data_IF_618616372163
#
_entry.id   IF_618616372163
#
_cell.length_a   1.000
_cell.length_b   1.000
_cell.length_c   1.000
_cell.angle_alpha   90.00
_cell.angle_beta   90.00
_cell.angle_gamma   90.00
#
_symmetry.space_group_name_H-M   'P 1'
#
loop_
_entity.id
_entity.type
_entity.pdbx_description
1 polymer ?
#
# COMPACT_ATOMS: atom_id res chain seq x y z
N UNK A 1 7.56 2.56 -9.80
CA UNK A 1 6.54 3.95 -9.50
C UNK A 1 6.37 3.95 -8.14
N UNK A 2 5.88 4.44 -7.01
CA UNK A 2 5.07 3.89 -6.64
C UNK A 2 4.59 5.29 -5.49
N UNK A 3 3.31 5.73 -4.67
CA UNK A 3 3.64 6.67 -4.26
C UNK A 3 1.84 6.46 -2.65
N UNK A 4 2.12 7.18 -2.18
CA UNK A 4 0.81 7.38 -0.79
C UNK A 4 0.17 8.08 -1.23
N UNK A 5 -1.13 7.74 -0.91
CA UNK A 5 -2.78 8.43 -0.91
C UNK A 5 -2.85 9.02 -2.63
N UNK A 6 -3.19 10.28 -2.77
CA UNK A 6 -3.09 10.96 -4.13
C UNK A 6 -1.79 10.27 -4.90
N UNK A 7 -0.99 10.15 -4.02
CA UNK A 7 0.99 9.41 -5.12
C UNK A 7 0.15 8.31 -5.27
N UNK A 8 -0.52 7.81 -4.79
CA UNK A 8 -1.26 6.32 -5.45
C UNK A 8 -1.84 6.29 -6.73
N UNK A 9 -3.08 7.36 -6.59
CA UNK A 9 -3.51 7.68 -7.87
C UNK A 9 -2.32 8.01 -8.82
N UNK A 10 -1.74 8.96 -8.84
CA UNK A 10 -0.71 9.21 -9.65
C UNK A 10 -0.05 7.77 -10.34
N UNK A 11 0.22 7.21 -9.40
CA UNK A 11 0.98 6.01 -9.69
C UNK A 11 0.85 4.62 -10.94
N UNK A 12 -0.97 4.91 -10.84
CA UNK A 12 -1.82 3.95 -11.52
C UNK A 12 -1.90 4.61 -12.87
N UNK A 13 -2.34 6.20 -13.20
CA UNK A 13 -2.37 6.98 -14.51
C UNK A 13 -0.67 6.80 -14.78
N UNK A 14 0.26 7.23 -14.06
CA UNK A 14 1.50 7.23 -14.66
C UNK A 14 1.94 5.84 -15.74
N UNK A 15 1.61 4.71 -14.68
CA UNK A 15 2.19 3.63 -15.35
C UNK A 15 1.64 3.09 -16.73
N UNK A 16 -0.05 3.08 -16.97
CA UNK A 16 -0.59 3.63 -18.18
C UNK A 16 -0.28 4.51 -19.43
N UNK A 17 -0.06 5.20 -18.70
CA UNK A 17 0.14 6.51 -19.93
C UNK A 17 2.41 6.30 -20.27
N UNK A 18 3.04 5.77 -19.49
CA UNK A 18 4.12 5.87 -19.76
C UNK A 18 4.79 4.39 -19.59
N UNK A 19 4.95 4.03 -21.32
CA UNK A 19 5.73 2.66 -21.28
C UNK A 19 6.85 2.42 -20.32
N UNK A 20 7.96 3.37 -20.06
CA UNK A 20 9.32 3.17 -19.08
C UNK A 20 8.67 3.25 -18.41
N UNK A 21 7.55 2.62 -17.41
CA UNK A 21 7.58 2.72 -16.10
C UNK A 21 6.96 1.43 -16.19
N UNK A 22 7.97 0.34 -15.44
CA UNK A 22 7.92 -1.21 -15.68
C UNK A 22 6.92 -1.77 -14.38
N UNK A 23 6.87 -1.02 -13.11
CA UNK A 23 5.81 -1.63 -12.32
C UNK A 23 5.22 -0.26 -11.49
N UNK A 24 4.25 -0.24 -11.15
CA UNK A 24 3.48 0.25 -9.94
C UNK A 24 3.13 -0.08 -8.73
N UNK A 25 3.12 0.86 -7.27
CA UNK A 25 3.05 0.25 -6.30
C UNK A 25 2.07 1.22 -5.75
N UNK A 26 0.83 1.19 -5.46
CA UNK A 26 0.06 2.50 -4.69
C UNK A 26 0.26 2.24 -3.03
N UNK A 27 0.37 2.51 -1.74
CA UNK A 27 -0.04 2.83 -0.56
C UNK A 27 -0.95 3.42 -0.22
N UNK A 28 -2.38 3.00 0.14
CA UNK A 28 -3.54 3.06 0.42
C UNK A 28 -3.75 4.66 -0.64
N UNK A 29 -3.29 4.15 -1.85
CA UNK A 29 -3.86 5.30 -2.84
C UNK A 29 -5.61 4.71 -3.35
N UNK A 30 -6.22 5.99 -3.98
CA UNK A 30 -7.67 5.74 -4.63
C UNK A 30 -6.71 5.19 -5.94
N UNK A 31 -8.02 5.58 -7.12
CA UNK A 31 -7.65 5.54 -8.21
C UNK A 31 -8.77 6.06 -9.01
N UNK A 32 -8.32 6.78 -10.25
CA UNK A 32 -9.81 7.73 -10.86
C UNK A 32 -9.25 7.81 -12.56
N UNK A 33 -10.11 8.29 -12.95
CA UNK A 33 -9.58 8.55 -14.61
C UNK A 33 -9.90 7.06 -15.34
N UNK A 34 -9.27 6.80 -16.88
CA UNK A 34 -9.39 6.31 -17.42
C UNK A 34 -8.72 4.99 -17.35
N UNK A 35 -7.84 4.47 -16.44
CA UNK A 35 -7.11 3.95 -15.89
C UNK A 35 -7.97 2.97 -14.92
N UNK A 36 -8.96 3.21 -14.49
CA UNK A 36 -10.06 2.24 -13.56
C UNK A 36 -10.39 1.05 -14.36
N UNK A 37 -10.87 1.47 -15.88
CA UNK A 37 -11.22 0.57 -17.04
C UNK A 37 -10.43 0.01 -17.69
N UNK A 38 -9.61 1.00 -18.13
CA UNK A 38 -8.41 0.34 -19.18
C UNK A 38 -7.43 -0.72 -18.15
N UNK A 39 -7.41 -0.59 -17.19
CA UNK A 39 -6.41 -1.65 -16.35
C UNK A 39 -5.12 -1.73 -16.28
N UNK A 40 -3.94 -2.37 -16.37
CA UNK A 40 -2.51 -2.34 -16.57
C UNK A 40 -2.10 -4.09 -16.97
N UNK A 41 -0.96 -3.88 -17.77
CA UNK A 41 -0.70 -5.27 -17.83
C UNK A 41 0.46 -5.05 -17.25
N UNK A 42 1.37 -4.20 -16.63
CA UNK A 42 2.14 -4.08 -15.74
C UNK A 42 1.86 -4.66 -14.48
N UNK A 43 3.12 -5.31 -13.17
CA UNK A 43 2.68 -5.44 -12.54
C UNK A 43 2.51 -4.05 -11.45
N UNK A 44 1.11 -4.56 -10.49
CA UNK A 44 0.84 -3.25 -9.66
C UNK A 44 0.88 -4.19 -7.99
N UNK A 45 1.10 -3.58 -7.48
CA UNK A 45 0.72 -3.47 -6.00
C UNK A 45 -0.29 -2.43 -5.10
N UNK A 46 -0.81 -3.43 -3.90
CA UNK A 46 -2.10 -2.34 -3.61
C UNK A 46 -1.05 -2.59 -2.06
N UNK A 47 -0.75 -1.75 -1.31
CA UNK A 47 -0.83 -1.74 0.32
C UNK A 47 -2.17 -0.77 0.89
N UNK A 48 -3.30 -1.97 1.38
CA UNK A 48 -4.35 -1.13 2.00
C UNK A 48 -4.26 -1.15 3.46
N UNK A 49 -5.00 -0.01 3.94
CA UNK A 49 -4.94 0.35 5.22
C UNK A 49 -6.51 -0.40 5.40
N UNK A 50 -6.51 -0.98 7.14
CA UNK A 50 -7.21 -1.53 7.79
C UNK A 50 -8.71 -1.24 7.17
N UNK A 51 -9.15 0.01 7.31
CA UNK A 51 -10.23 0.70 6.95
C UNK A 51 -10.83 0.93 5.09
N UNK A 52 -9.51 1.55 4.88
CA UNK A 52 -9.69 1.46 3.37
C UNK A 52 -9.78 -0.37 2.45
N UNK A 53 -10.71 -0.51 2.22
CA UNK A 53 -10.67 -1.77 1.54
C UNK A 53 -10.98 -1.73 -0.03
N UNK A 54 -10.39 -2.33 -0.76
CA UNK A 54 -10.27 -2.03 -2.63
C UNK A 54 -12.35 -2.42 -2.85
N UNK A 55 -12.98 -3.37 -1.80
CA UNK A 55 -13.53 -4.18 -2.41
C UNK A 55 -15.11 -3.08 -1.65
N UNK A 56 -14.57 -2.16 -1.21
CA UNK A 56 -15.70 -1.13 -0.52
C UNK A 56 -15.76 0.14 -1.36
N UNK A 57 -14.25 0.47 -2.18
CA UNK A 57 -14.33 1.43 -3.19
C UNK A 57 -14.34 1.08 -4.65
N UNK A 58 -15.46 1.66 -5.20
CA UNK A 58 -16.14 1.08 -6.27
C UNK A 58 -15.34 1.10 -7.89
N UNK A 59 -14.36 2.56 -7.62
CA UNK A 59 -13.26 2.63 -8.79
C UNK A 59 -12.20 1.73 -8.33
N UNK A 60 -11.99 1.28 -7.20
CA UNK A 60 -10.76 0.76 -7.08
C UNK A 60 -10.86 -0.80 -7.60
N UNK A 61 -11.82 -1.27 -7.17
CA UNK A 61 -12.88 -2.26 -6.81
C UNK A 61 -12.58 -3.15 -8.68
N UNK A 62 -13.30 -1.90 -9.87
CA UNK A 62 -13.02 -1.80 -11.00
C UNK A 62 -11.91 -1.97 -11.51
N UNK A 63 -11.16 -1.41 -11.01
CA UNK A 63 -9.32 -1.33 -11.36
C UNK A 63 -8.98 -2.40 -11.49
N UNK A 64 -9.00 -2.82 -9.61
CA UNK A 64 -8.55 -4.54 -9.85
C UNK A 64 -8.63 -5.49 -10.65
N UNK A 65 -9.98 -5.43 -10.96
CA UNK A 65 -10.60 -6.36 -11.71
C UNK A 65 -10.11 -6.51 -13.22
N UNK A 66 -9.28 -5.34 -13.56
CA UNK A 66 -9.11 -4.94 -15.15
C UNK A 66 -7.80 -5.14 -14.81
N UNK A 67 -6.59 -5.23 -13.80
CA UNK A 67 -5.12 -5.48 -13.88
C UNK A 67 -5.08 -6.86 -14.62
N UNK A 68 -4.62 -7.07 -15.39
CA UNK A 68 -3.95 -8.12 -16.29
C UNK A 68 -2.92 -9.02 -16.12
N UNK A 69 -2.25 -7.85 -15.88
CA UNK A 69 -0.33 -8.46 -15.17
C UNK A 69 -0.07 -9.25 -13.39
N UNK A 70 0.62 -9.28 -13.55
CA UNK A 70 0.98 -9.51 -11.93
C UNK A 70 0.30 -8.52 -10.94
N UNK A 71 -0.82 -9.00 -10.13
CA UNK A 71 -1.26 -8.43 -8.81
C UNK A 71 -1.04 -8.57 -8.00
N UNK A 72 -1.08 -7.94 -6.45
CA UNK A 72 -1.10 -8.47 -5.17
C UNK A 72 -1.40 -7.26 -4.53
N UNK A 73 -2.48 -7.60 -3.18
CA UNK A 73 -2.96 -6.37 -2.51
C UNK A 73 -1.93 -7.38 -1.16
N UNK A 74 -2.01 -6.23 -0.32
CA UNK A 74 -1.13 -6.68 1.14
C UNK A 74 -2.12 -5.74 2.03
N UNK A 75 -2.51 -5.84 3.20
CA UNK A 75 -2.69 -5.49 4.31
C UNK A 75 -2.28 -5.72 5.87
N UNK A 76 -1.79 -4.66 6.28
CA UNK A 76 -0.75 -5.00 7.76
C UNK A 76 -2.26 -4.44 8.58
N UNK A 77 -2.52 -5.72 9.34
CA UNK A 77 -3.61 -5.85 10.13
C UNK A 77 -3.18 -4.22 11.35
N UNK A 78 -4.45 -3.49 11.72
CA UNK A 78 -4.24 -2.27 12.73
C UNK A 78 -3.62 -1.41 11.84
N UNK A 79 -2.89 -0.77 10.57
CA UNK A 79 -2.75 -0.30 9.71
C UNK A 79 -3.76 0.65 9.76
N UNK A 80 -3.46 2.10 9.29
CA UNK A 80 -4.64 2.71 9.03
C UNK A 80 -3.73 3.91 7.71
N UNK A 81 -4.63 4.73 7.10
CA UNK A 81 -3.75 5.84 6.19
C UNK A 81 -2.51 6.36 6.68
N UNK A 82 -2.56 7.13 7.38
CA UNK A 82 -1.21 7.39 8.13
C UNK A 82 0.24 6.62 8.49
N UNK A 83 0.12 5.07 8.73
CA UNK A 83 0.59 4.18 9.14
C UNK A 83 1.50 4.06 7.45
N UNK A 84 1.61 4.54 6.53
CA UNK A 84 2.36 4.43 5.21
C UNK A 84 3.32 5.57 4.93
N UNK A 85 3.26 6.16 6.09
CA UNK A 85 4.23 7.23 6.59
C UNK A 85 4.90 7.43 7.26
N UNK A 86 5.56 8.31 7.67
CA UNK A 86 6.29 9.04 8.70
C UNK A 86 5.76 9.72 9.72
N UNK A 87 4.04 9.84 9.42
CA UNK A 87 3.47 10.23 11.08
C UNK A 87 3.04 9.03 11.59
N UNK A 88 3.41 7.64 11.24
CA UNK A 88 3.23 6.52 12.18
C UNK A 88 3.99 6.99 13.64
N UNK A 89 5.33 7.36 13.03
CA UNK A 89 6.42 7.45 13.65
C UNK A 89 6.02 8.91 14.89
N UNK A 90 6.16 10.14 14.10
CA UNK A 90 5.84 11.51 14.53
C UNK A 90 5.03 11.40 15.29
N UNK A 91 3.74 11.10 14.97
CA UNK A 91 2.42 11.26 16.17
C UNK A 91 2.31 9.70 17.38
N UNK A 92 3.11 9.41 16.84
CA UNK A 92 3.03 7.94 18.16
C UNK A 92 4.48 8.93 18.88
N UNK A 93 5.49 9.56 18.96
CA UNK A 93 5.97 10.13 19.52
C UNK A 93 5.44 11.23 20.26
N UNK A 94 4.70 12.16 19.22
CA UNK A 94 4.06 13.49 19.75
C UNK A 94 2.88 13.61 20.42
N UNK A 95 2.43 12.23 20.39
CA UNK A 95 1.00 12.01 21.17
C UNK A 95 1.36 12.78 22.96
N UNK A 96 1.75 12.47 23.33
CA UNK A 96 2.17 12.98 24.79
C UNK A 96 2.06 14.20 24.96
N UNK A 97 3.28 14.71 24.78
CA UNK A 97 3.26 16.25 24.62
C UNK A 97 1.80 16.88 23.51
N UNK A 98 1.32 16.37 22.69
CA UNK A 98 -0.10 16.80 22.33
C UNK A 98 -1.25 16.91 23.17
N UNK A 99 -1.36 16.23 24.26
CA UNK A 99 -2.43 15.32 24.88
C UNK A 99 -2.97 14.45 24.23
N UNK A 100 -2.73 13.91 23.15
CA UNK A 100 -3.75 13.15 22.27
C UNK A 100 -3.87 11.59 23.48
N UNK A 101 -5.04 11.12 23.23
CA UNK A 101 -5.91 10.03 23.72
C UNK A 101 -4.98 8.85 22.99
N UNK A 102 -5.05 8.06 23.20
CA UNK A 102 -4.99 6.71 22.35
C UNK A 102 -6.20 6.25 21.75
N UNK A 103 -7.23 6.95 21.75
CA UNK A 103 -8.28 6.74 20.59
C UNK A 103 -7.87 7.95 19.08
N UNK A 104 -7.28 8.72 19.43
CA UNK A 104 -7.04 9.47 19.22
C UNK A 104 -6.07 9.35 17.85
N UNK A 105 -4.77 8.95 18.33
CA UNK A 105 -3.71 8.53 18.12
C UNK A 105 -3.59 7.15 17.42
N UNK A 106 -4.82 6.13 17.70
CA UNK A 106 -5.26 5.04 16.77
C UNK A 106 -6.21 5.45 15.55
N UNK A 107 -6.90 6.94 15.68
CA UNK A 107 -7.74 7.01 14.57
C UNK A 107 -6.84 7.62 12.97
N UNK A 108 -5.74 8.14 14.40
CA UNK A 108 -4.57 8.46 12.84
C UNK A 108 -3.77 7.43 12.18
N UNK A 109 -3.12 6.78 12.70
CA UNK A 109 -2.07 6.01 12.33
C UNK A 109 -2.93 4.05 13.27
N UNK A 110 -3.80 4.21 13.69
CA UNK A 110 -4.09 2.04 14.08
C UNK A 110 -3.47 2.42 15.15
N UNK A 111 -3.43 1.20 15.20
CA UNK A 111 -3.20 0.42 16.19
C UNK A 111 -1.80 -0.25 16.10
N UNK A 112 -1.12 -1.04 14.86
CA UNK A 112 0.03 -1.53 14.55
C UNK A 112 1.02 -0.57 14.98
N UNK A 113 1.93 -1.70 15.61
CA UNK A 113 3.21 -0.95 16.32
C UNK A 113 4.09 -0.06 15.39
N UNK A 114 4.28 1.06 15.57
CA UNK A 114 5.48 1.99 15.01
C UNK A 114 6.34 1.59 14.22
N UNK A 115 7.35 0.97 14.93
CA UNK A 115 8.56 -0.09 14.33
C UNK A 115 8.04 -0.93 13.91
N UNK A 116 7.41 -1.72 13.79
CA UNK A 116 6.36 -2.89 12.71
C UNK A 116 5.91 -2.28 11.72
N UNK A 117 5.40 -0.76 11.35
CA UNK A 117 4.76 0.08 10.58
C UNK A 117 6.02 0.22 9.42
N UNK A 118 7.23 0.30 10.08
CA UNK A 118 8.71 1.13 9.38
C UNK A 118 8.97 -0.43 8.91
N UNK A 119 9.02 -1.60 9.53
CA UNK A 119 9.41 -2.32 9.03
C UNK A 119 8.99 -3.06 7.77
N UNK A 120 7.47 -2.84 7.79
CA UNK A 120 6.91 -3.29 6.60
C UNK A 120 6.98 -2.54 5.86
N UNK A 121 6.48 -1.29 6.15
CA UNK A 121 6.73 0.01 4.37
C UNK A 121 8.00 -0.34 4.09
N UNK A 122 9.05 -0.68 4.69
CA UNK A 122 10.34 -0.55 3.72
C UNK A 122 10.73 -1.97 3.40
N UNK A 123 10.09 -3.46 3.49
CA UNK A 123 10.71 -4.67 2.95
C UNK A 123 9.32 -5.05 1.90
N UNK A 124 8.16 -4.96 1.85
CA UNK A 124 7.28 -5.24 0.89
C UNK A 124 7.32 -4.08 -0.53
N UNK A 125 7.41 -2.17 -0.31
CA UNK A 125 7.82 -2.14 -1.47
C UNK A 125 9.34 -2.70 -1.81
N UNK A 126 9.76 -2.81 -1.23
CA UNK A 126 11.79 -2.96 -1.80
C UNK A 126 11.71 -4.51 -2.40
N UNK A 127 10.82 -5.20 -1.92
CA UNK A 127 10.07 -6.59 -2.29
C UNK A 127 9.59 -6.77 -3.51
N UNK A 128 8.85 -5.95 -3.75
CA UNK A 128 8.08 -5.62 -4.88
C UNK A 128 9.15 -5.01 -6.21
N UNK A 129 9.89 -4.10 -5.88
CA UNK A 129 10.59 -3.70 -7.04
C UNK A 129 11.80 -4.81 -7.30
N UNK A 130 12.56 -5.37 -6.28
CA UNK A 130 12.83 -6.30 -6.56
C UNK A 130 12.70 -7.29 -7.34
N UNK A 131 11.68 -8.05 -6.82
CA UNK A 131 11.10 -9.12 -7.80
C UNK A 131 10.81 -8.66 -9.38
N UNK A 132 10.12 -7.22 -9.24
CA UNK A 132 10.18 -7.14 -10.75
C UNK A 132 10.72 -6.43 -11.51
N UNK A 133 12.04 -5.59 -10.95
CA UNK A 133 12.74 -4.93 -11.73
C UNK A 133 13.81 -5.72 -11.40
N UNK A 134 14.65 -6.47 -10.74
CA UNK A 134 15.70 -6.96 -10.30
C UNK A 134 15.68 -8.93 -10.68
N UNK A 135 14.56 -9.02 -10.98
CA UNK A 135 14.20 -10.64 -10.09
C UNK A 135 14.23 -11.12 -9.27
N UNK A 136 14.94 -10.46 -8.47
CA UNK A 136 14.85 -11.50 -7.04
C UNK A 136 13.79 -11.14 -5.79
N UNK A 137 14.27 -11.97 -4.80
CA UNK A 137 13.57 -12.10 -3.11
C UNK A 137 12.23 -13.08 -3.60
N UNK A 138 11.73 -13.55 -2.58
CA UNK A 138 10.43 -13.90 -2.03
C UNK A 138 9.51 -13.96 -1.26
N UNK A 139 9.59 -12.97 -1.02
CA UNK A 139 8.54 -12.50 -0.21
C UNK A 139 7.27 -11.92 -0.32
N UNK A 140 6.92 -11.86 -1.21
CA UNK A 140 5.93 -11.85 -2.26
C UNK A 140 5.69 -13.05 -2.42
N UNK A 141 5.92 -14.29 -2.20
CA UNK A 141 5.47 -15.39 -2.85
C UNK A 141 4.20 -16.32 -2.05
N UNK A 142 4.37 -15.93 -0.35
CA UNK A 142 3.25 -16.09 0.48
C UNK A 142 3.44 -15.42 1.59
N UNK A 143 2.81 -15.24 2.41
CA UNK A 143 2.34 -14.50 3.81
C UNK A 143 4.05 -14.70 4.52
N UNK A 144 4.65 -14.18 5.19
CA UNK A 144 5.75 -14.43 6.12
C UNK A 144 6.03 -14.34 7.40
N UNK A 145 6.23 -15.84 7.84
CA UNK A 145 6.13 -15.25 9.42
C UNK A 145 7.13 -14.22 10.20
N UNK A 146 7.38 -13.60 9.47
CA UNK A 146 8.60 -12.46 10.03
C UNK A 146 7.85 -11.01 10.22
N UNK A 147 6.72 -11.08 8.99
CA UNK A 147 5.15 -9.76 9.43
C UNK A 147 4.20 -11.07 9.27
N UNK A 148 3.87 -11.37 10.48
CA UNK A 148 2.34 -12.03 10.89
C UNK A 148 1.42 -11.48 10.39
N UNK A 149 1.47 -10.08 10.90
CA UNK A 149 0.54 -8.50 10.65
C UNK A 149 0.26 -8.60 9.37
N UNK A 150 0.66 -9.04 8.55
CA UNK A 150 1.03 -8.68 6.61
C UNK A 150 -0.25 -10.06 6.60
N UNK A 151 -1.54 -9.70 5.85
CA UNK A 151 -2.09 -10.69 4.93
C UNK A 151 -2.08 -9.99 3.28
N UNK A 152 -2.07 -11.30 2.73
CA UNK A 152 -2.10 -11.13 1.34
C UNK A 152 -4.21 -11.29 0.83
N UNK A 153 -3.89 -10.19 -0.15
CA UNK A 153 -4.95 -10.15 -0.70
C UNK A 153 -5.13 -10.25 -2.00
N UNK A 154 -5.11 -11.49 -2.97
CA UNK A 154 -5.10 -11.97 -3.72
C UNK A 154 -6.00 -11.37 -5.30
#
# INVERSE_FOLDING_TARGET
MFGHSAGGATVASAVLEDPRIKAGLSLDGPVAGPVVTSGLDHPYMLMEATKARRENIPDLATFWSHLRGWKLAVRADGAEHASYTDLEVIISQAAPALGLSAAQVAEQIGTLVPARAVAIQRAYPLAFFDRHLRRKGHLLDRPSRRFPEVTFRP
#
